data_IF_262506703011
#
_entry.id   IF_262506703011
#
_cell.length_a   1.000
_cell.length_b   1.000
_cell.length_c   1.000
_cell.angle_alpha   90.00
_cell.angle_beta   90.00
_cell.angle_gamma   90.00
#
_symmetry.space_group_name_H-M   'P 1'
#
loop_
_entity.id
_entity.type
_entity.pdbx_description
1 polymer ?
#
# COMPACT_ATOMS: atom_id res chain seq x y z
N UNK A 1 -0.79 -1.55 -7.43
CA UNK A 1 -1.84 -2.39 -7.33
C UNK A 1 -1.88 -3.94 -7.20
N UNK A 2 -1.37 -4.59 -8.47
CA UNK A 2 -0.71 -6.13 -7.97
C UNK A 2 -0.23 -5.71 -6.36
N UNK A 3 0.78 -4.95 -6.37
CA UNK A 3 1.86 -4.96 -5.01
C UNK A 3 1.15 -4.85 -3.43
N UNK A 4 -0.50 -4.10 -3.78
CA UNK A 4 -0.91 -3.63 -2.75
C UNK A 4 -1.86 -4.76 -2.33
N UNK A 5 -2.23 -5.83 -3.03
CA UNK A 5 -3.20 -7.21 -2.97
C UNK A 5 -1.94 -8.50 -2.88
N UNK A 6 -0.61 -8.24 -3.09
CA UNK A 6 -0.03 -9.37 -2.30
C UNK A 6 0.36 -8.97 -1.32
N UNK A 7 0.79 -7.62 -0.55
CA UNK A 7 0.86 -6.53 0.70
C UNK A 7 -0.62 -7.31 1.21
N UNK A 8 -1.86 -7.50 1.14
CA UNK A 8 -2.73 -7.33 1.35
C UNK A 8 -3.04 -8.92 2.00
N UNK A 9 -2.58 -9.68 0.96
CA UNK A 9 -2.12 -11.68 1.22
C UNK A 9 -1.34 -11.50 2.17
N UNK A 10 -0.41 -11.18 1.86
CA UNK A 10 0.61 -11.52 3.36
C UNK A 10 -0.06 -10.99 4.94
N UNK A 11 -0.64 -9.53 4.94
CA UNK A 11 -0.78 -9.21 5.82
C UNK A 11 -2.20 -10.35 6.78
N UNK A 12 -3.13 -10.68 5.69
CA UNK A 12 -3.93 -11.39 5.64
C UNK A 12 -2.84 -13.18 6.23
N UNK A 13 -2.33 -13.75 5.75
CA UNK A 13 -1.48 -14.97 5.97
C UNK A 13 -0.77 -14.67 7.16
N UNK A 14 -0.29 -13.54 7.66
CA UNK A 14 0.23 -12.98 9.58
C UNK A 14 -0.40 -13.23 10.08
N UNK A 15 -2.00 -12.96 10.44
CA UNK A 15 -3.08 -12.59 10.63
C UNK A 15 -3.46 -13.15 12.04
N UNK A 16 -2.33 -14.41 12.67
CA UNK A 16 -2.24 -15.20 13.83
C UNK A 16 -0.98 -15.07 14.28
N UNK A 17 0.19 -14.18 13.95
CA UNK A 17 1.64 -14.26 14.45
C UNK A 17 1.31 -12.78 15.26
N UNK A 18 1.60 -12.90 16.39
CA UNK A 18 1.26 -11.90 17.75
C UNK A 18 2.74 -11.30 17.96
N UNK A 19 3.40 -11.38 16.39
CA UNK A 19 4.96 -10.64 16.65
C UNK A 19 4.95 -8.93 16.77
N UNK A 20 5.13 -8.65 17.34
CA UNK A 20 4.82 -6.90 17.21
C UNK A 20 5.56 -6.52 16.23
N UNK A 21 6.63 -6.80 15.85
CA UNK A 21 7.17 -6.49 14.50
C UNK A 21 6.29 -6.58 13.18
N UNK A 22 5.37 -7.70 12.98
CA UNK A 22 4.59 -7.98 12.01
C UNK A 22 3.23 -6.49 12.12
N UNK A 23 2.71 -6.89 13.30
CA UNK A 23 1.33 -6.05 13.75
C UNK A 23 2.03 -4.10 13.44
N UNK A 24 3.20 -3.87 13.68
CA UNK A 24 3.63 -2.55 13.68
C UNK A 24 3.88 -2.31 11.72
N UNK A 25 4.61 -3.11 11.03
CA UNK A 25 4.65 -3.01 9.80
C UNK A 25 3.81 -2.97 9.36
N UNK A 26 2.62 -3.93 9.79
CA UNK A 26 1.31 -3.86 8.80
C UNK A 26 0.51 -2.68 8.89
N UNK A 27 0.39 -2.07 10.22
CA UNK A 27 -0.36 -0.56 10.84
C UNK A 27 0.48 0.34 9.82
N UNK A 28 1.65 0.24 9.77
CA UNK A 28 2.66 1.27 9.19
C UNK A 28 2.05 1.21 7.30
N UNK A 29 1.97 0.23 6.55
CA UNK A 29 1.97 0.00 5.43
C UNK A 29 0.92 0.05 4.52
N UNK A 30 -0.26 -0.32 5.75
CA UNK A 30 -1.64 -0.34 5.41
C UNK A 30 -2.55 1.12 5.24
N UNK A 31 -2.40 1.72 5.11
CA UNK A 31 -2.78 3.45 5.25
C UNK A 31 -1.91 3.92 4.39
N UNK A 32 -1.02 3.46 4.19
CA UNK A 32 -0.03 4.03 2.99
C UNK A 32 -0.31 3.48 1.47
N UNK A 33 -0.46 2.07 1.59
CA UNK A 33 -1.41 1.37 0.47
C UNK A 33 -2.70 2.08 0.08
N UNK A 34 -3.40 2.20 0.86
CA UNK A 34 -4.63 2.62 1.13
C UNK A 34 -5.06 3.83 0.25
N UNK A 35 -3.83 4.85 0.80
CA UNK A 35 -3.94 6.20 0.56
C UNK A 35 -3.55 6.25 -1.12
N UNK A 36 -2.48 5.27 -1.43
CA UNK A 36 -1.90 5.11 -2.84
C UNK A 36 -2.87 4.94 -3.48
N UNK A 37 -3.71 3.89 -3.57
CA UNK A 37 -5.02 3.32 -4.22
C UNK A 37 -6.33 4.90 -4.22
N UNK A 38 -6.58 5.41 -3.54
CA UNK A 38 -7.67 6.39 -3.30
C UNK A 38 -7.13 7.35 -3.71
N UNK A 39 -5.32 7.90 -4.11
CA UNK A 39 -5.05 9.29 -4.90
C UNK A 39 -4.55 8.25 -6.18
N UNK A 40 -4.30 7.52 -6.44
CA UNK A 40 -4.87 6.54 -8.03
C UNK A 40 -5.92 6.78 -8.49
N UNK A 41 -7.08 6.10 -7.78
CA UNK A 41 -8.06 5.93 -8.53
C UNK A 41 -9.01 6.95 -8.59
N UNK A 42 -8.68 8.06 -7.96
CA UNK A 42 -9.02 9.86 -7.96
C UNK A 42 -9.26 10.27 -9.31
N UNK A 43 -8.24 9.55 -10.57
CA UNK A 43 -8.64 10.09 -11.56
C UNK A 43 -10.07 9.32 -12.30
N UNK A 44 -10.12 8.31 -11.79
CA UNK A 44 -11.25 7.13 -12.51
C UNK A 44 -12.76 7.98 -12.20
N UNK A 45 -12.48 8.28 -10.82
CA UNK A 45 -13.92 9.33 -10.51
C UNK A 45 -14.13 10.84 -11.17
N UNK A 46 -13.15 11.39 -11.66
CA UNK A 46 -13.16 12.44 -12.06
C UNK A 46 -13.38 12.38 -13.55
N UNK A 47 -13.23 11.48 -14.28
CA UNK A 47 -13.27 11.00 -15.73
C UNK A 47 -11.87 11.67 -16.71
N UNK A 48 -11.22 12.18 -15.62
CA UNK A 48 -9.74 12.80 -16.06
C UNK A 48 -8.68 11.88 -16.31
N UNK A 49 -7.98 12.68 -17.28
CA UNK A 49 -6.86 12.23 -18.06
C UNK A 49 -5.73 11.94 -16.24
N UNK A 50 -5.19 10.76 -16.23
CA UNK A 50 -4.46 10.46 -15.83
C UNK A 50 -3.16 11.57 -15.03
N UNK A 51 -3.24 12.21 -13.72
CA UNK A 51 -2.27 13.60 -13.71
C UNK A 51 -0.47 12.57 -13.38
N UNK A 52 0.31 13.32 -13.55
CA UNK A 52 1.95 12.77 -13.65
C UNK A 52 1.99 12.88 -12.09
N UNK A 53 1.59 13.96 -11.71
CA UNK A 53 1.72 14.09 -9.88
C UNK A 53 1.32 13.25 -9.34
N UNK A 54 -0.16 12.78 -9.56
CA UNK A 54 -0.87 11.64 -8.89
C UNK A 54 -0.04 10.12 -8.81
N UNK A 55 0.08 9.79 -10.05
CA UNK A 55 1.19 8.74 -10.47
C UNK A 55 2.46 8.59 -9.64
N UNK A 56 2.93 10.06 -9.45
CA UNK A 56 4.44 9.99 -8.67
C UNK A 56 3.66 10.11 -7.31
N UNK A 57 3.18 10.08 -6.73
CA UNK A 57 2.11 10.06 -5.34
C UNK A 57 2.20 8.86 -5.02
N UNK A 58 1.18 8.25 -6.19
CA UNK A 58 0.83 6.47 -6.03
C UNK A 58 2.04 5.85 -6.05
N UNK A 59 3.04 5.82 -6.40
CA UNK A 59 4.28 5.07 -7.06
C UNK A 59 5.15 4.98 -5.97
N UNK A 60 5.51 6.42 -5.29
CA UNK A 60 6.19 6.67 -3.61
C UNK A 60 5.01 5.92 -2.59
N UNK A 61 4.16 6.23 -2.60
CA UNK A 61 3.45 5.68 -1.29
C UNK A 61 3.24 4.31 -1.81
N UNK A 62 2.94 3.44 -2.76
CA UNK A 62 3.31 2.25 -3.33
C UNK A 62 4.82 1.65 -2.65
N UNK A 63 6.15 2.50 -2.96
CA UNK A 63 7.56 1.84 -2.56
C UNK A 63 7.50 2.06 -1.05
N UNK A 64 7.27 3.40 -0.48
CA UNK A 64 7.39 2.85 0.80
C UNK A 64 6.54 1.97 1.80
N UNK A 65 5.15 1.99 1.46
CA UNK A 65 4.85 0.70 1.40
C UNK A 65 5.17 -0.82 1.66
N UNK A 66 5.83 -1.05 0.39
CA UNK A 66 6.46 -1.98 0.22
C UNK A 66 7.69 -2.03 0.75
N UNK A 67 8.55 -0.73 1.71
CA UNK A 67 9.36 -0.73 2.14
C UNK A 67 9.51 -1.15 3.73
N UNK A 68 8.13 -1.02 4.07
CA UNK A 68 7.86 -1.30 5.55
C UNK A 68 7.81 -2.59 6.20
N UNK A 69 7.20 -3.20 4.52
CA UNK A 69 6.68 -4.82 5.16
C UNK A 69 8.48 -5.76 4.52
N UNK A 70 8.98 -4.91 4.06
CA UNK A 70 10.45 -5.48 3.21
C UNK A 70 10.64 -6.84 4.84
N UNK A 71 10.72 -5.99 6.33
CA UNK A 71 10.73 -7.07 7.71
C UNK A 71 9.66 -8.25 7.20
N UNK A 72 9.02 -8.23 7.07
CA UNK A 72 8.33 -9.44 6.61
C UNK A 72 8.13 -10.59 5.31
N UNK A 73 9.76 -10.35 4.81
CA UNK A 73 10.35 -11.24 3.66
C UNK A 73 10.98 -12.01 4.15
#
# INVERSE_FOLDING_TARGET
MVLVLVVLLQAYSHFGDDSDLVVDAILGAFPLLLTAIVVWCWHLFRNAKPNNPQLAIALVSNLVGAYMLLPLF
#
